data_IF_820519835563
#
_entry.id   IF_820519835563
#
_cell.length_a   1.000
_cell.length_b   1.000
_cell.length_c   1.000
_cell.angle_alpha   90.00
_cell.angle_beta   90.00
_cell.angle_gamma   90.00
#
_symmetry.space_group_name_H-M   'P 1'
#
loop_
_entity.id
_entity.type
_entity.pdbx_description
1 polymer ?
#
# COMPACT_ATOMS: atom_id res chain seq x y z
N UNK A 1 24.08 -23.59 -14.87
CA UNK A 1 23.13 -22.65 -15.93
C UNK A 1 21.93 -23.48 -16.46
N UNK A 2 20.97 -22.86 -16.95
CA UNK A 2 20.30 -23.68 -17.27
C UNK A 2 20.39 -24.12 -18.83
N UNK A 3 21.77 -23.27 -19.65
CA UNK A 3 22.39 -24.24 -20.81
C UNK A 3 22.46 -25.36 -20.32
N UNK A 4 23.65 -25.60 -19.55
CA UNK A 4 24.27 -27.06 -19.04
C UNK A 4 22.90 -28.19 -18.55
N UNK A 5 22.09 -27.92 -17.84
CA UNK A 5 20.39 -28.72 -17.63
C UNK A 5 19.50 -28.57 -18.57
N UNK A 6 19.60 -29.75 -19.76
CA UNK A 6 18.65 -29.96 -20.80
C UNK A 6 17.48 -30.12 -19.95
N UNK A 7 16.06 -29.39 -20.14
CA UNK A 7 14.64 -29.60 -19.74
C UNK A 7 13.89 -28.78 -18.81
N UNK A 8 15.65 -28.21 -18.27
CA UNK A 8 15.47 -26.97 -16.86
C UNK A 8 14.87 -25.67 -17.03
N UNK A 9 13.94 -24.73 -16.67
CA UNK A 9 12.91 -23.78 -16.59
C UNK A 9 13.98 -22.87 -15.00
N UNK A 10 13.51 -21.72 -15.30
CA UNK A 10 13.94 -20.53 -14.83
C UNK A 10 13.06 -19.70 -14.84
N UNK A 11 12.21 -19.29 -13.81
CA UNK A 11 11.68 -18.07 -13.38
C UNK A 11 12.70 -16.98 -13.64
N UNK A 12 12.69 -15.75 -13.56
CA UNK A 12 12.75 -13.99 -13.70
C UNK A 12 11.77 -13.27 -13.03
N UNK A 13 11.88 -12.59 -11.93
CA UNK A 13 10.63 -11.74 -11.63
C UNK A 13 11.81 -10.74 -11.98
N UNK A 14 10.90 -9.66 -12.15
CA UNK A 14 10.71 -8.18 -11.76
C UNK A 14 10.14 -7.48 -10.80
N UNK A 15 10.68 -6.41 -10.08
CA UNK A 15 9.50 -5.42 -9.49
C UNK A 15 10.24 -3.98 -9.95
N UNK A 16 9.25 -3.44 -10.70
CA UNK A 16 8.93 -1.53 -10.26
C UNK A 16 8.65 -1.00 -9.45
N UNK A 17 9.08 0.26 -9.23
CA UNK A 17 8.56 0.87 -8.54
C UNK A 17 7.71 0.78 -7.20
N UNK A 18 8.26 0.52 -5.73
CA UNK A 18 7.82 0.61 -4.94
C UNK A 18 6.41 -1.21 -4.92
N UNK A 19 7.27 -1.72 -5.77
CA UNK A 19 6.32 -3.30 -6.01
C UNK A 19 5.05 -2.93 -6.32
N UNK A 20 5.17 -1.85 -7.37
CA UNK A 20 3.53 -1.48 -7.80
C UNK A 20 3.83 -2.61 -8.96
N UNK A 21 4.52 -2.30 -9.72
CA UNK A 21 4.56 -3.30 -10.79
C UNK A 21 5.32 -4.50 -11.13
N UNK A 22 4.42 -5.88 -10.96
CA UNK A 22 5.20 -6.55 -11.02
C UNK A 22 5.49 -7.49 -12.57
N UNK A 23 6.60 -8.17 -13.11
CA UNK A 23 6.95 -8.68 -14.70
C UNK A 23 7.37 -9.79 -14.22
N UNK A 24 6.73 -11.04 -14.64
CA UNK A 24 7.14 -12.33 -14.87
C UNK A 24 7.96 -12.86 -16.27
N UNK A 25 8.86 -13.46 -16.13
CA UNK A 25 9.37 -14.50 -17.34
C UNK A 25 9.48 -16.04 -16.71
N UNK A 26 9.57 -16.94 -17.80
CA UNK A 26 9.82 -18.49 -17.65
C UNK A 26 10.81 -18.62 -18.54
N UNK A 27 12.32 -18.60 -18.61
CA UNK A 27 12.93 -19.56 -19.55
C UNK A 27 13.41 -21.00 -19.74
N UNK A 28 13.42 -21.71 -20.97
CA UNK A 28 13.67 -22.96 -20.92
C UNK A 28 14.46 -23.13 -21.63
N UNK A 29 15.19 -24.38 -21.20
CA UNK A 29 16.49 -24.61 -22.12
C UNK A 29 15.76 -25.40 -23.37
N UNK A 30 14.49 -25.60 -23.40
CA UNK A 30 14.36 -26.52 -24.32
C UNK A 30 12.96 -25.77 -25.46
N UNK A 31 12.77 -25.70 -26.26
CA UNK A 31 11.69 -25.02 -27.24
C UNK A 31 10.43 -25.75 -26.51
N UNK A 32 9.69 -24.65 -26.08
CA UNK A 32 8.30 -25.09 -25.56
C UNK A 32 7.18 -24.03 -26.40
N UNK A 33 6.02 -25.25 -26.98
CA UNK A 33 4.63 -23.95 -27.31
C UNK A 33 4.30 -23.18 -26.25
N UNK A 34 4.73 -21.94 -26.99
CA UNK A 34 4.20 -20.45 -25.71
C UNK A 34 2.67 -20.49 -26.22
N UNK A 35 1.69 -21.23 -25.41
CA UNK A 35 0.12 -20.27 -24.88
C UNK A 35 0.00 -19.36 -24.40
N UNK A 36 -0.17 -18.37 -25.24
CA UNK A 36 -0.41 -16.79 -24.76
C UNK A 36 -1.57 -16.88 -24.00
N UNK A 37 -1.39 -17.03 -22.69
CA UNK A 37 -2.68 -17.08 -21.95
C UNK A 37 -3.47 -15.63 -21.72
N UNK A 38 -4.25 -15.33 -22.30
CA UNK A 38 -4.84 -13.65 -21.86
C UNK A 38 -5.24 -13.64 -20.80
N UNK A 39 -4.75 -12.69 -20.38
CA UNK A 39 -4.71 -11.78 -19.00
C UNK A 39 -5.74 -11.27 -18.92
N UNK A 40 -6.92 -12.18 -18.62
CA UNK A 40 -7.86 -11.15 -18.06
C UNK A 40 -8.28 -10.23 -17.14
N UNK A 41 -7.99 -9.05 -17.67
CA UNK A 41 -7.84 -7.89 -16.94
C UNK A 41 -8.80 -7.81 -15.95
N UNK A 42 -8.31 -7.86 -14.48
CA UNK A 42 -9.04 -7.85 -13.29
C UNK A 42 -9.43 -6.24 -13.30
N UNK A 43 -10.70 -6.16 -13.29
CA UNK A 43 -11.26 -4.48 -12.78
C UNK A 43 -10.65 -4.39 -11.77
N UNK A 44 -10.13 -3.57 -11.67
CA UNK A 44 -9.45 -3.00 -10.47
C UNK A 44 -11.01 -1.83 -9.74
N UNK A 45 -11.00 -2.08 -8.67
CA UNK A 45 -12.26 -1.41 -7.89
C UNK A 45 -11.31 -0.23 -7.92
N UNK A 46 -12.34 1.16 -7.82
CA UNK A 46 -11.46 2.44 -7.02
C UNK A 46 -12.31 2.52 -6.15
N UNK A 47 -11.48 3.10 -5.26
CA UNK A 47 -11.92 3.61 -3.95
C UNK A 47 -11.89 4.82 -3.80
N UNK A 48 -13.33 5.88 -3.74
CA UNK A 48 -13.05 7.01 -4.13
C UNK A 48 -12.55 7.84 -3.01
N UNK A 49 -11.58 8.71 -2.94
CA UNK A 49 -10.77 9.36 -1.87
C UNK A 49 -11.08 11.13 -1.79
N UNK A 50 -11.34 11.10 -0.34
CA UNK A 50 -11.83 12.65 0.20
C UNK A 50 -10.78 13.33 0.47
N UNK A 51 -10.82 14.60 0.00
CA UNK A 51 -9.82 15.49 0.23
C UNK A 51 -9.67 16.35 1.41
N UNK A 52 -11.21 16.16 2.28
CA UNK A 52 -11.39 16.74 3.57
C UNK A 52 -12.18 15.59 4.15
N UNK A 53 -11.97 15.54 5.43
CA UNK A 53 -12.72 14.48 5.98
C UNK A 53 -12.70 14.90 7.63
N UNK A 54 -13.94 14.81 8.25
CA UNK A 54 -14.11 15.30 9.37
C UNK A 54 -15.09 13.93 10.37
N UNK A 55 -14.92 13.53 11.76
CA UNK A 55 -15.12 12.67 12.75
C UNK A 55 -14.43 11.68 12.68
N UNK A 56 -15.10 10.38 12.76
CA UNK A 56 -14.92 9.16 12.56
C UNK A 56 -14.71 8.30 11.97
N UNK A 57 -13.19 7.54 12.03
CA UNK A 57 -12.86 7.05 10.90
C UNK A 57 -11.93 5.69 11.40
N UNK A 58 -11.16 4.68 10.27
CA UNK A 58 -10.77 3.63 11.10
C UNK A 58 -9.73 3.51 10.03
N UNK A 59 -8.27 3.21 10.36
CA UNK A 59 -6.90 3.17 9.92
C UNK A 59 -7.70 2.01 9.19
N UNK A 60 -7.11 2.08 7.76
CA UNK A 60 -6.75 0.80 6.87
C UNK A 60 -5.24 0.38 6.62
N UNK A 61 -4.54 1.68 6.88
CA UNK A 61 -3.26 1.64 6.91
C UNK A 61 -2.85 2.41 6.79
N UNK A 62 -1.18 2.22 7.24
CA UNK A 62 -0.40 3.56 8.00
C UNK A 62 0.51 2.98 7.64
N UNK A 63 2.04 4.39 8.15
CA UNK A 63 3.78 4.03 7.90
C UNK A 63 3.89 5.57 8.73
N UNK A 64 4.90 5.32 9.40
CA UNK A 64 5.59 6.29 10.67
C UNK A 64 6.85 6.52 9.79
N UNK A 65 7.05 8.33 9.56
CA UNK A 65 8.17 8.70 8.12
C UNK A 65 8.90 9.28 9.83
N UNK A 66 10.58 8.77 9.36
CA UNK A 66 11.39 9.33 10.27
C UNK A 66 11.61 10.08 9.14
N UNK A 67 12.05 11.42 9.54
CA UNK A 67 12.77 12.59 8.28
C UNK A 67 13.81 12.78 9.45
N UNK A 68 15.18 13.84 8.94
CA UNK A 68 16.19 14.35 9.59
C UNK A 68 15.57 15.27 11.02
N UNK A 69 14.45 15.84 10.12
CA UNK A 69 13.73 16.84 11.62
C UNK A 69 12.67 16.95 11.83
N UNK A 70 12.15 15.83 11.89
CA UNK A 70 10.38 15.56 12.71
C UNK A 70 10.33 13.89 12.07
N UNK A 71 9.17 13.80 12.65
CA UNK A 71 8.83 12.42 13.02
C UNK A 71 6.96 12.50 13.25
N UNK A 72 6.32 12.02 12.19
CA UNK A 72 5.09 11.61 12.26
C UNK A 72 4.63 10.52 11.23
N UNK A 73 3.24 10.22 11.64
CA UNK A 73 2.70 9.40 10.84
C UNK A 73 1.84 9.98 9.51
N UNK A 74 1.68 9.29 8.53
CA UNK A 74 0.38 8.74 7.69
C UNK A 74 -0.20 7.70 7.46
N UNK A 75 -1.45 8.15 8.32
CA UNK A 75 -2.20 7.37 7.22
C UNK A 75 -3.77 6.98 6.56
N UNK A 76 -4.09 6.42 5.84
CA UNK A 76 -5.40 5.43 4.91
C UNK A 76 -6.06 5.34 6.04
N UNK A 77 -7.38 6.19 6.23
CA UNK A 77 -8.59 6.33 6.52
C UNK A 77 -10.13 6.47 5.91
N UNK A 78 -10.25 4.87 6.61
CA UNK A 78 -11.80 4.81 5.91
C UNK A 78 -12.87 5.38 6.58
N UNK A 79 -13.71 5.90 5.91
CA UNK A 79 -14.98 6.39 6.30
C UNK A 79 -16.00 5.80 6.91
N UNK A 80 -17.30 6.11 7.72
CA UNK A 80 -18.54 5.01 7.64
C UNK A 80 -19.10 4.97 6.28
N UNK A 81 -19.09 6.02 5.29
CA UNK A 81 -20.03 5.76 4.20
C UNK A 81 -18.63 4.92 3.28
N UNK A 82 -17.89 4.36 3.28
CA UNK A 82 -16.81 3.42 2.72
C UNK A 82 -16.18 4.27 1.75
N UNK A 83 -15.49 5.90 1.74
CA UNK A 83 -15.09 6.55 0.84
C UNK A 83 -13.56 6.46 1.63
N UNK A 84 -12.19 6.70 1.40
CA UNK A 84 -11.16 6.39 2.10
C UNK A 84 -10.45 8.47 2.17
N UNK A 85 -9.77 8.91 2.83
CA UNK A 85 -8.95 9.47 2.71
C UNK A 85 -7.75 9.46 3.69
N UNK A 86 -6.72 10.33 3.27
CA UNK A 86 -5.36 10.63 3.63
C UNK A 86 -5.54 11.37 5.41
N UNK A 87 -4.75 10.78 5.96
CA UNK A 87 -4.55 11.83 7.10
C UNK A 87 -2.96 11.73 7.73
N UNK A 88 -2.45 12.28 8.87
CA UNK A 88 -1.45 13.04 9.10
C UNK A 88 -1.45 13.13 10.77
N UNK A 89 -0.72 12.64 11.38
CA UNK A 89 -0.29 12.56 13.12
C UNK A 89 0.96 13.08 13.30
N UNK A 90 0.74 14.53 13.87
CA UNK A 90 1.77 14.84 14.55
C UNK A 90 2.36 14.25 16.32
N UNK A 91 1.37 13.66 16.68
CA UNK A 91 1.33 13.88 18.20
C UNK A 91 2.31 12.71 18.60
N UNK A 92 3.05 12.98 19.54
CA UNK A 92 4.20 12.22 19.56
C UNK A 92 4.33 11.00 20.50
N UNK A 93 3.37 10.65 20.96
CA UNK A 93 2.62 10.03 21.83
C UNK A 93 2.08 8.86 21.19
N UNK A 94 0.40 9.08 20.26
CA UNK A 94 0.56 8.49 19.10
C UNK A 94 1.17 7.87 18.23
N UNK A 95 2.32 8.73 17.49
CA UNK A 95 3.21 8.62 16.75
C UNK A 95 3.91 7.60 17.25
N UNK A 96 4.33 7.42 18.42
CA UNK A 96 5.22 6.33 19.64
C UNK A 96 4.65 4.35 19.80
N UNK A 97 3.00 4.57 19.87
CA UNK A 97 2.46 3.86 19.76
C UNK A 97 1.82 3.43 18.72
N UNK A 98 2.16 4.17 17.88
CA UNK A 98 1.86 3.22 16.32
C UNK A 98 3.08 2.29 15.59
N UNK A 99 3.98 3.03 16.04
CA UNK A 99 5.34 2.04 16.12
C UNK A 99 5.85 1.05 16.60
N UNK A 100 5.02 0.83 17.82
CA UNK A 100 5.01 -0.30 18.71
C UNK A 100 3.64 -1.42 18.54
N UNK A 101 2.14 -0.85 18.45
CA UNK A 101 1.16 -1.40 18.41
C UNK A 101 0.43 -1.12 17.06
N UNK A 102 -0.46 -2.56 16.51
CA UNK A 102 -0.73 -2.49 15.62
C UNK A 102 -2.02 -1.42 15.43
N UNK A 103 -2.09 -0.86 14.37
CA UNK A 103 -3.15 0.55 14.40
C UNK A 103 -4.28 0.12 13.46
N UNK A 104 -4.27 -0.99 12.34
CA UNK A 104 -4.61 -1.35 11.51
C UNK A 104 -6.42 -1.76 12.50
N UNK A 105 -7.51 -1.33 11.87
CA UNK A 105 -8.38 -1.22 12.18
C UNK A 105 -9.05 -0.58 13.61
N UNK A 106 -8.34 0.81 14.03
CA UNK A 106 -8.48 1.13 15.38
C UNK A 106 -9.09 2.45 14.81
N UNK A 107 -10.57 2.88 15.11
CA UNK A 107 -11.16 3.61 15.50
C UNK A 107 -10.88 5.50 15.46
N UNK A 108 -10.12 6.04 14.95
CA UNK A 108 -9.79 7.67 15.34
C UNK A 108 -10.76 8.46 15.19
N UNK A 109 -10.27 9.89 15.27
CA UNK A 109 -11.28 10.95 15.46
C UNK A 109 -10.13 11.54 14.04
N UNK A 110 -10.70 12.45 13.46
CA UNK A 110 -10.37 13.05 12.21
C UNK A 110 -10.80 14.75 12.25
N UNK A 111 -10.00 15.72 12.62
CA UNK A 111 -9.86 16.38 12.38
C UNK A 111 -9.08 17.49 11.14
N UNK A 112 -10.16 18.62 10.10
CA UNK A 112 -9.38 18.90 8.98
C UNK A 112 -9.21 20.61 8.86
N UNK A 113 -7.91 20.71 9.42
CA UNK A 113 -7.35 22.00 9.08
C UNK A 113 -6.59 22.25 8.26
N UNK A 114 -6.31 23.53 7.63
CA UNK A 114 -5.99 23.92 6.82
C UNK A 114 -5.86 22.94 5.35
N UNK A 115 -6.80 22.23 4.87
CA UNK A 115 -6.57 21.10 3.91
C UNK A 115 -5.91 19.92 4.27
N UNK A 116 -5.39 19.99 5.43
CA UNK A 116 -4.63 18.86 5.78
C UNK A 116 -6.09 18.04 7.08
N UNK A 117 -6.01 16.54 6.88
CA UNK A 117 -7.09 15.71 7.91
C UNK A 117 -5.85 15.16 8.69
N UNK A 118 -5.57 15.64 10.23
CA UNK A 118 -5.30 15.34 11.24
C UNK A 118 -6.16 14.39 11.89
N UNK A 119 -5.13 13.35 12.40
CA UNK A 119 -5.29 11.91 13.31
C UNK A 119 -5.60 13.37 14.71
N UNK A 120 -6.60 13.72 15.35
CA UNK A 120 -7.02 13.78 16.68
C UNK A 120 -7.53 12.70 17.75
N UNK A 121 -6.99 12.78 18.80
CA UNK A 121 -7.46 11.04 19.66
C UNK A 121 -9.08 11.47 19.32
#
# INVERSE_FOLDING_TARGET
TLRENRGSCGLVTGVGMHMTNHSFAIYSSVPQDIRMVSQSRTENSTVEIAARADGAAVIVGYTVLHTKTDRYALAVCELESGVRCYARCENPDIVNSMEREEWIGCVVQLCCENSVNNIAR
#
